data_IF_231313307903
#
_entry.id   IF_231313307903
#
_cell.length_a   1.000
_cell.length_b   1.000
_cell.length_c   1.000
_cell.angle_alpha   90.00
_cell.angle_beta   90.00
_cell.angle_gamma   90.00
#
_symmetry.space_group_name_H-M   'P 1'
#
loop_
_entity.id
_entity.type
_entity.pdbx_description
1 polymer ?
#
# COMPACT_ATOMS: atom_id res chain seq x y z
N UNK A 1 17.65 -0.98 17.62
CA UNK A 1 16.67 0.54 16.56
C UNK A 1 16.93 0.57 15.27
N UNK A 2 16.15 0.17 13.93
CA UNK A 2 16.97 0.62 12.69
C UNK A 2 15.88 1.71 12.21
N UNK A 3 16.52 3.05 12.28
CA UNK A 3 16.29 4.10 12.27
C UNK A 3 15.95 3.83 10.54
N UNK A 4 15.06 4.16 9.97
CA UNK A 4 14.72 3.87 8.69
C UNK A 4 14.83 5.45 8.25
N UNK A 5 16.31 6.34 7.82
CA UNK A 5 15.90 7.23 7.77
C UNK A 5 15.38 7.67 5.82
N UNK A 6 14.67 8.14 5.48
CA UNK A 6 14.05 7.72 4.53
C UNK A 6 14.03 9.50 3.83
N UNK A 7 15.53 9.48 3.12
CA UNK A 7 15.62 10.57 1.77
C UNK A 7 14.58 10.67 1.21
N UNK A 8 14.81 12.16 0.59
CA UNK A 8 13.60 12.10 -0.66
C UNK A 8 14.65 13.22 -1.95
N UNK A 9 14.71 12.74 -2.77
CA UNK A 9 15.53 13.72 -3.76
C UNK A 9 14.25 14.19 -4.71
N UNK A 10 14.59 15.48 -5.24
CA UNK A 10 14.25 16.08 -6.84
C UNK A 10 15.22 15.67 -7.95
N UNK A 11 14.99 14.62 -8.62
CA UNK A 11 15.84 14.27 -9.61
C UNK A 11 15.16 14.15 -10.84
N UNK A 12 15.59 14.65 -12.10
CA UNK A 12 15.41 14.29 -13.51
C UNK A 12 15.42 12.47 -13.33
N UNK A 13 14.24 12.05 -14.65
CA UNK A 13 13.76 10.96 -15.07
C UNK A 13 15.53 10.08 -14.96
N UNK A 14 16.42 10.69 -16.09
CA UNK A 14 17.54 9.87 -16.16
C UNK A 14 18.69 9.97 -15.35
N UNK A 15 18.72 10.76 -13.91
CA UNK A 15 19.71 10.70 -12.71
C UNK A 15 18.87 9.40 -11.79
N UNK A 16 17.48 9.73 -11.67
CA UNK A 16 17.08 8.41 -11.08
C UNK A 16 17.03 7.06 -11.63
N UNK A 17 16.87 6.94 -12.86
CA UNK A 17 17.09 5.89 -13.51
C UNK A 17 18.94 5.03 -13.49
N UNK A 18 19.39 6.08 -13.72
CA UNK A 18 21.00 5.35 -13.26
C UNK A 18 21.31 5.34 -12.06
N UNK A 19 20.97 6.05 -10.80
CA UNK A 19 20.92 5.41 -9.61
C UNK A 19 20.36 4.18 -9.12
N UNK A 20 19.48 3.65 -9.84
CA UNK A 20 18.41 2.46 -9.39
C UNK A 20 19.20 1.74 -10.10
N UNK A 21 19.93 1.57 -11.36
CA UNK A 21 20.28 0.87 -11.98
C UNK A 21 21.94 0.33 -11.33
N UNK A 22 22.56 1.40 -10.43
CA UNK A 22 23.43 1.43 -9.91
C UNK A 22 23.52 1.08 -8.77
N UNK A 23 22.24 0.89 -8.22
CA UNK A 23 22.16 0.51 -6.79
C UNK A 23 21.46 -0.51 -6.88
N UNK A 24 21.57 -1.70 -7.61
CA UNK A 24 20.34 -2.75 -8.67
C UNK A 24 19.14 -3.19 -8.01
N UNK A 25 18.31 -1.85 -8.05
CA UNK A 25 17.00 -1.64 -7.73
C UNK A 25 15.88 -1.15 -8.61
N UNK A 26 14.65 -1.21 -8.16
CA UNK A 26 13.56 -1.30 -9.26
C UNK A 26 13.03 0.70 -8.75
N UNK A 27 13.11 1.42 -10.03
CA UNK A 27 12.26 2.56 -9.93
C UNK A 27 10.65 2.23 -9.71
N UNK A 28 10.08 1.93 -8.20
CA UNK A 28 8.88 1.66 -8.30
C UNK A 28 7.37 3.32 -8.10
N UNK A 29 7.20 3.70 -9.01
CA UNK A 29 5.92 4.29 -8.60
C UNK A 29 5.17 4.30 -7.54
N UNK A 30 4.90 5.12 -7.02
CA UNK A 30 3.70 5.11 -5.86
C UNK A 30 2.99 6.01 -6.04
N UNK A 31 2.74 7.19 -6.35
CA UNK A 31 2.15 8.20 -6.58
C UNK A 31 1.58 8.83 -8.68
N UNK A 32 1.84 7.97 -9.16
CA UNK A 32 1.97 8.61 -10.62
C UNK A 32 0.66 9.92 -10.78
N UNK A 33 -0.28 10.57 -9.85
CA UNK A 33 -1.05 11.69 -10.21
C UNK A 33 -0.39 13.01 -9.67
N UNK A 34 0.65 12.51 -8.92
CA UNK A 34 1.72 13.51 -7.90
C UNK A 34 2.21 14.69 -8.98
N UNK A 35 2.45 15.95 -8.88
CA UNK A 35 3.30 16.85 -9.44
C UNK A 35 4.56 17.12 -8.59
N UNK A 36 5.68 16.75 -8.66
CA UNK A 36 6.75 15.57 -9.72
C UNK A 36 5.84 14.46 -9.24
N UNK A 37 5.58 13.49 -9.82
CA UNK A 37 5.33 11.88 -9.60
C UNK A 37 6.56 11.51 -8.19
N UNK A 38 5.69 10.24 -8.02
CA UNK A 38 6.21 10.31 -6.21
C UNK A 38 6.75 8.87 -6.98
N UNK A 39 8.48 8.25 -6.76
CA UNK A 39 8.98 7.00 -7.23
C UNK A 39 9.82 6.97 -6.18
N UNK A 40 10.12 5.51 -5.91
CA UNK A 40 10.73 4.89 -4.83
C UNK A 40 11.78 3.72 -4.89
N UNK A 41 12.77 4.11 -4.89
CA UNK A 41 13.96 2.95 -5.29
C UNK A 41 13.93 1.64 -4.45
N UNK A 42 13.39 0.50 -4.91
CA UNK A 42 12.99 -0.74 -3.70
C UNK A 42 12.79 -2.10 -4.45
N UNK A 43 13.89 -3.37 -4.20
CA UNK A 43 13.25 -4.61 -4.55
C UNK A 43 11.62 -4.76 -4.93
N UNK A 44 10.94 -4.70 -5.53
CA UNK A 44 9.78 -4.97 -6.26
C UNK A 44 9.42 -6.05 -5.61
N UNK A 45 10.13 -7.41 -5.90
CA UNK A 45 9.55 -8.33 -5.83
C UNK A 45 9.67 -9.03 -4.38
N UNK A 46 10.76 -8.33 -3.72
CA UNK A 46 10.47 -8.64 -2.05
C UNK A 46 9.14 -7.70 -1.68
N UNK A 47 8.95 -6.25 -1.64
CA UNK A 47 8.05 -5.45 -1.81
C UNK A 47 6.43 -6.19 -1.54
N UNK A 48 6.07 -7.13 -3.17
CA UNK A 48 4.90 -7.94 -2.97
C UNK A 48 5.11 -8.91 -2.28
N UNK A 49 5.76 -9.56 -1.83
CA UNK A 49 5.93 -10.71 -0.61
C UNK A 49 5.67 -10.44 0.49
N UNK A 50 6.21 -9.56 1.15
CA UNK A 50 5.97 -9.03 2.53
C UNK A 50 5.15 -8.06 2.70
N UNK A 51 4.19 -7.54 1.26
CA UNK A 51 3.05 -6.89 1.51
C UNK A 51 2.68 -7.42 0.43
N UNK A 52 2.02 -8.51 0.55
CA UNK A 52 0.11 -9.04 0.09
C UNK A 52 -0.35 -7.88 0.57
N UNK A 53 -1.24 -7.30 -0.58
CA UNK A 53 -1.93 -6.35 -0.32
C UNK A 53 -3.37 -6.99 0.75
N UNK A 54 -3.29 -6.27 2.01
CA UNK A 54 -4.68 -7.21 2.47
C UNK A 54 -5.57 -6.00 1.88
N UNK A 55 -5.95 -7.04 0.49
CA UNK A 55 -6.99 -7.68 -0.32
C UNK A 55 -8.18 -7.13 1.19
N UNK A 56 -9.01 -6.26 1.20
CA UNK A 56 -10.10 -5.46 2.06
C UNK A 56 -10.70 -6.89 2.12
N UNK A 57 -11.11 -7.32 2.58
CA UNK A 57 -11.85 -8.58 2.63
C UNK A 57 -13.59 -7.92 2.56
N UNK A 58 -14.18 -8.05 1.53
CA UNK A 58 -15.65 -7.23 1.62
C UNK A 58 -15.87 -7.25 2.75
N UNK A 59 -16.57 -6.37 3.32
CA UNK A 59 -16.37 -6.30 5.28
C UNK A 59 -18.60 -6.95 4.33
N UNK A 60 -18.79 -8.37 4.70
CA UNK A 60 -19.67 -9.24 4.53
C UNK A 60 -21.02 -7.91 5.25
N UNK A 61 -22.11 -7.83 4.47
CA UNK A 61 -22.76 -6.72 4.11
C UNK A 61 -23.33 -6.48 5.71
N UNK A 62 -24.07 -5.48 6.65
CA UNK A 62 -24.16 -5.64 7.77
C UNK A 62 -25.55 -6.82 7.73
N UNK A 63 -25.19 -7.94 8.51
CA UNK A 63 -26.73 -9.18 8.22
C UNK A 63 -27.57 -8.12 8.91
N UNK A 64 -28.73 -7.54 8.34
CA UNK A 64 -30.14 -7.15 8.68
C UNK A 64 -30.09 -8.38 9.52
N UNK A 65 -30.37 -7.77 10.81
CA UNK A 65 -30.92 -8.02 11.93
C UNK A 65 -32.70 -8.25 11.83
N UNK A 66 -33.08 -8.99 11.68
CA UNK A 66 -34.64 -9.47 11.61
C UNK A 66 -34.92 -10.11 12.83
N UNK A 67 -35.30 -8.47 13.14
CA UNK A 67 -35.76 -9.01 14.96
C UNK A 67 -37.07 -9.64 14.73
N UNK A 68 -36.71 -11.02 15.54
CA UNK A 68 -37.90 -12.03 15.33
C UNK A 68 -38.91 -11.57 15.96
N UNK A 69 -40.29 -11.99 15.53
CA UNK A 69 -41.66 -10.70 16.07
C UNK A 69 -42.07 -11.90 16.95
N UNK A 70 -41.37 -13.23 17.43
CA UNK A 70 -41.57 -14.34 18.16
C UNK A 70 -41.05 -14.16 19.45
N UNK A 71 -40.39 -13.53 19.92
CA UNK A 71 -39.64 -13.89 21.47
C UNK A 71 -41.25 -12.79 22.30
N UNK A 72 -41.80 -13.98 23.33
CA UNK A 72 -42.49 -13.41 24.53
C UNK A 72 -41.50 -12.87 25.35
N UNK A 73 -41.81 -11.52 26.11
CA UNK A 73 -41.52 -10.96 26.83
C UNK A 73 -41.55 -12.11 28.55
N UNK A 74 -40.57 -12.05 28.85
CA UNK A 74 -40.02 -13.07 29.68
C UNK A 74 -41.12 -12.43 31.23
N UNK A 75 -41.77 -12.92 32.02
CA UNK A 75 -42.15 -12.80 33.03
C UNK A 75 -41.44 -12.66 33.97
#
# INVERSE_FOLDING_TARGET
>A
MVSNVNFIYFLSKDEAVRRAEDAELDLVILSPDADPPVVKMMDYSKYRFYHPEKTRRPSPPPRLQIKRPDQPARH
#
